data_IF_780472156028
#
_entry.id   IF_780472156028
#
_cell.length_a   1.000
_cell.length_b   1.000
_cell.length_c   1.000
_cell.angle_alpha   90.00
_cell.angle_beta   90.00
_cell.angle_gamma   90.00
#
_symmetry.space_group_name_H-M   'P 1'
#
loop_
_entity.id
_entity.type
_entity.pdbx_description
1 polymer ?
#
# COMPACT_ATOMS: atom_id res chain seq x y z
N UNK A 1 -4.68 1.43 8.47
CA UNK A 1 -3.23 1.19 8.42
C UNK A 1 -3.21 1.91 7.08
N UNK A 2 -1.71 2.74 6.88
CA UNK A 2 -1.50 3.09 5.82
C UNK A 2 -0.35 2.89 5.26
N UNK A 3 -0.28 3.19 4.02
CA UNK A 3 1.48 2.61 3.41
C UNK A 3 2.20 3.85 3.65
N UNK A 4 3.41 4.01 4.02
CA UNK A 4 3.78 5.32 4.26
C UNK A 4 4.76 5.43 3.02
N UNK A 5 4.50 6.70 1.97
CA UNK A 5 5.20 7.21 0.94
C UNK A 5 5.16 6.35 -0.42
N UNK A 6 3.79 5.65 -0.39
CA UNK A 6 3.93 4.47 -1.40
C UNK A 6 4.59 4.42 -2.37
N UNK A 7 4.69 5.53 -3.86
CA UNK A 7 4.58 5.55 -4.81
C UNK A 7 6.52 6.04 -4.72
N UNK A 8 6.93 6.74 -3.82
CA UNK A 8 8.46 6.92 -3.99
C UNK A 8 8.95 5.65 -3.25
N UNK A 9 8.53 4.47 -2.83
CA UNK A 9 9.25 3.27 -1.97
C UNK A 9 8.67 1.80 -2.48
N UNK A 10 8.45 2.23 -3.92
CA UNK A 10 8.50 0.82 -4.08
C UNK A 10 9.77 0.99 -5.53
N UNK A 11 10.84 0.03 -4.99
CA UNK A 11 11.93 -0.40 -5.81
C UNK A 11 11.65 -0.40 -7.27
N UNK A 12 12.34 0.22 -8.03
CA UNK A 12 12.01 -0.62 -9.82
C UNK A 12 12.04 -1.77 -10.29
N UNK A 13 13.10 -2.72 -9.85
CA UNK A 13 13.03 -4.07 -10.49
C UNK A 13 12.28 -4.65 -9.80
N UNK A 14 11.82 -5.05 -8.69
CA UNK A 14 10.34 -5.50 -7.96
C UNK A 14 9.47 -5.29 -8.81
N UNK A 15 8.79 -4.04 -8.90
CA UNK A 15 7.47 -3.68 -9.33
C UNK A 15 7.40 -3.83 -10.59
N UNK A 16 8.67 -3.92 -11.71
CA UNK A 16 8.52 -4.11 -12.68
C UNK A 16 8.63 -5.95 -13.26
N UNK A 17 9.28 -6.17 -12.07
CA UNK A 17 9.16 -7.70 -11.56
C UNK A 17 7.63 -8.07 -12.09
N UNK A 18 7.15 -7.79 -10.62
CA UNK A 18 5.50 -8.32 -10.68
C UNK A 18 4.99 -7.67 -11.93
N UNK A 19 5.18 -6.54 -12.99
CA UNK A 19 4.29 -5.94 -14.25
C UNK A 19 4.75 -7.56 -15.35
N UNK A 20 6.17 -8.03 -15.43
CA UNK A 20 5.95 -8.96 -16.53
C UNK A 20 5.60 -10.02 -16.13
N UNK A 21 5.22 -10.60 -14.70
CA UNK A 21 4.25 -11.53 -14.57
C UNK A 21 2.75 -11.71 -14.84
N UNK A 22 2.37 -10.31 -15.26
CA UNK A 22 0.90 -10.40 -15.73
C UNK A 22 0.72 -9.50 -16.93
N UNK A 23 1.49 -8.82 -17.14
CA UNK A 23 0.93 -7.42 -18.23
C UNK A 23 2.08 -8.34 -19.59
N UNK A 24 1.73 -7.46 -20.81
CA UNK A 24 2.51 -7.82 -22.05
C UNK A 24 4.33 -7.09 -21.64
N UNK A 25 4.59 -7.86 -22.14
CA UNK A 25 6.47 -7.05 -22.75
C UNK A 25 6.29 -5.97 -23.03
N UNK A 26 5.88 -4.97 -24.29
CA UNK A 26 5.46 -3.99 -24.78
C UNK A 26 5.38 -2.71 -23.42
N UNK A 27 4.12 -3.44 -22.36
CA UNK A 27 3.40 -2.45 -21.69
C UNK A 27 4.97 -2.32 -20.15
N UNK A 28 5.44 -3.53 -20.17
CA UNK A 28 6.47 -3.40 -18.90
C UNK A 28 7.82 -2.86 -19.32
N UNK A 29 7.98 -2.49 -20.56
CA UNK A 29 8.80 -2.00 -21.44
C UNK A 29 8.63 -0.88 -21.02
N UNK A 30 7.49 -0.08 -21.48
CA UNK A 30 6.91 1.67 -21.42
C UNK A 30 7.22 2.09 -19.66
N UNK A 31 6.39 1.28 -19.47
CA UNK A 31 6.94 1.48 -17.41
C UNK A 31 8.47 1.30 -17.22
N UNK A 32 8.96 0.78 -17.77
CA UNK A 32 10.84 0.98 -17.07
C UNK A 32 11.36 2.39 -17.70
N UNK A 33 11.01 2.58 -18.81
CA UNK A 33 11.30 3.69 -19.21
C UNK A 33 10.64 5.03 -18.67
N UNK A 34 9.51 4.58 -18.59
CA UNK A 34 8.63 5.67 -17.63
C UNK A 34 9.99 5.74 -15.94
N UNK A 35 9.89 5.00 -15.56
CA UNK A 35 10.80 4.99 -14.19
C UNK A 35 12.25 5.09 -14.30
N UNK A 36 12.60 4.44 -15.24
CA UNK A 36 14.33 5.16 -14.96
C UNK A 36 14.35 6.65 -15.72
N UNK A 37 13.54 6.89 -16.84
CA UNK A 37 13.90 8.26 -17.50
C UNK A 37 13.16 9.47 -17.28
N UNK A 38 13.10 9.05 -15.88
CA UNK A 38 12.55 10.50 -14.97
C UNK A 38 13.46 11.20 -14.72
N UNK A 39 13.38 12.63 -15.23
CA UNK A 39 13.89 13.65 -14.88
C UNK A 39 13.61 14.52 -14.23
N UNK A 40 13.84 15.33 -13.17
CA UNK A 40 13.21 16.70 -12.93
C UNK A 40 14.38 17.62 -12.34
N UNK A 41 14.04 19.15 -12.27
CA UNK A 41 14.94 19.74 -11.85
C UNK A 41 14.01 20.77 -10.65
N UNK A 42 14.93 20.62 -9.41
CA UNK A 42 14.48 21.11 -8.32
C UNK A 42 15.57 22.34 -8.12
N UNK A 43 14.87 23.71 -7.66
CA UNK A 43 15.90 24.75 -8.01
C UNK A 43 16.86 24.62 -9.15
N UNK A 44 18.37 25.00 -9.35
CA UNK A 44 18.68 25.17 -10.29
C UNK A 44 19.52 23.23 -10.90
N UNK A 45 19.43 22.67 -9.90
CA UNK A 45 20.00 21.46 -10.49
C UNK A 45 18.82 20.30 -11.02
N UNK A 46 19.30 19.38 -12.02
CA UNK A 46 18.71 18.26 -12.56
C UNK A 46 19.00 17.10 -11.68
N UNK A 47 17.70 16.19 -11.52
CA UNK A 47 17.82 15.12 -10.40
C UNK A 47 17.00 14.06 -11.50
N UNK A 48 18.01 13.03 -11.60
CA UNK A 48 17.61 11.66 -11.83
C UNK A 48 16.57 11.19 -10.77
N UNK A 49 15.50 10.60 -11.11
CA UNK A 49 14.71 9.60 -10.05
C UNK A 49 15.23 7.68 -10.49
N UNK A 50 15.63 7.77 -9.27
CA UNK A 50 16.25 6.09 -9.05
C UNK A 50 15.43 5.28 -8.97
N UNK A 51 14.76 5.91 -7.76
CA UNK A 51 13.53 4.71 -6.84
C UNK A 51 12.42 5.33 -6.82
N UNK A 52 11.23 4.62 -6.52
CA UNK A 52 9.70 4.49 -6.68
C UNK A 52 9.69 5.17 -7.63
N UNK A 53 7.68 5.34 -8.36
CA UNK A 53 7.30 5.82 -9.06
C UNK A 53 6.96 7.49 -8.99
N UNK A 54 7.43 8.42 -10.25
CA UNK A 54 7.00 9.19 -10.05
C UNK A 54 5.78 9.76 -9.85
N UNK A 55 5.12 10.76 -8.98
CA UNK A 55 3.47 11.30 -8.90
C UNK A 55 3.34 12.31 -9.67
N UNK A 56 2.19 11.42 -9.85
CA UNK A 56 1.13 12.31 -11.54
C UNK A 56 1.47 11.76 -12.45
N UNK A 57 2.49 10.54 -12.56
CA UNK A 57 2.05 10.01 -13.71
C UNK A 57 1.19 8.93 -13.54
N UNK A 58 0.21 8.65 -14.88
CA UNK A 58 -0.67 8.15 -15.18
C UNK A 58 -0.98 6.88 -15.05
N UNK A 59 0.49 6.03 -14.90
CA UNK A 59 0.34 4.96 -14.79
C UNK A 59 0.61 4.15 -12.80
N UNK A 60 1.26 4.92 -12.56
CA UNK A 60 1.84 5.71 -11.05
C UNK A 60 0.93 4.32 -10.11
N UNK A 61 -0.41 4.83 -9.88
CA UNK A 61 -1.90 4.30 -9.64
C UNK A 61 -1.73 2.44 -9.68
N UNK A 62 -2.10 2.12 -10.99
CA UNK A 62 -2.18 0.71 -11.68
C UNK A 62 -0.78 -0.35 -11.04
N UNK A 63 0.58 0.56 -10.81
CA UNK A 63 1.89 0.07 -10.90
C UNK A 63 1.82 -0.12 -9.41
N UNK A 64 1.61 0.56 -8.64
CA UNK A 64 1.21 0.66 -7.09
C UNK A 64 0.80 -0.65 -6.67
N UNK A 65 -0.55 -0.73 -7.11
CA UNK A 65 -1.68 -1.48 -7.09
C UNK A 65 -0.97 -3.14 -7.16
N UNK A 66 -0.62 -3.21 -8.65
CA UNK A 66 0.00 -4.63 -8.77
C UNK A 66 1.13 -4.82 -7.79
N UNK A 67 1.76 -3.77 -7.46
CA UNK A 67 3.32 -4.13 -6.80
C UNK A 67 2.47 -4.35 -5.65
N UNK A 68 1.77 -3.59 -4.77
CA UNK A 68 1.21 -4.21 -3.40
C UNK A 68 0.39 -5.46 -3.44
N UNK A 69 -0.61 -5.56 -4.69
CA UNK A 69 -1.36 -6.83 -4.40
C UNK A 69 -0.23 -7.95 -3.91
N UNK A 70 0.64 -8.43 -5.05
CA UNK A 70 1.39 -9.29 -4.90
C UNK A 70 2.39 -9.36 -3.13
N UNK A 71 2.85 -8.18 -3.19
CA UNK A 71 3.54 -7.63 -1.38
C UNK A 71 2.56 -8.59 -0.60
N UNK A 72 1.17 -7.52 -0.59
CA UNK A 72 0.28 -8.27 0.77
C UNK A 72 -0.25 -9.43 0.60
N UNK A 73 -0.18 -10.57 -0.58
CA UNK A 73 -0.61 -11.76 -0.76
C UNK A 73 0.54 -12.76 0.26
N UNK A 74 1.93 -12.12 0.03
CA UNK A 74 2.58 -12.80 0.74
C UNK A 74 3.20 -12.80 1.84
N UNK A 75 2.94 -11.41 2.47
CA UNK A 75 2.63 -10.71 3.68
C UNK A 75 1.37 -11.84 4.33
N UNK A 76 0.16 -11.67 3.88
CA UNK A 76 -0.84 -12.31 4.91
C UNK A 76 -0.05 -13.45 4.79
N UNK A 77 -0.08 -14.31 4.04
CA UNK A 77 0.35 -15.69 3.65
C UNK A 77 1.55 -16.04 4.98
N UNK A 78 2.13 -15.39 4.89
CA UNK A 78 3.43 -15.43 5.96
C UNK A 78 2.91 -15.22 7.72
N UNK A 79 2.32 -14.58 7.83
CA UNK A 79 1.46 -14.08 8.95
C UNK A 79 0.51 -15.10 9.63
N UNK A 80 1.54 -14.87 10.58
CA UNK A 80 0.58 -16.37 12.16
C UNK A 80 -0.85 -16.28 12.45
N UNK A 81 -0.87 -15.06 12.61
CA UNK A 81 -2.71 -14.61 12.69
C UNK A 81 -2.68 -13.46 11.67
N UNK A 82 -4.29 -13.79 11.17
CA UNK A 82 -4.54 -12.90 10.23
C UNK A 82 -5.67 -12.12 10.42
N UNK A 83 -5.33 -10.90 9.89
CA UNK A 83 -7.08 -10.01 10.08
C UNK A 83 -7.96 -10.33 9.55
N UNK A 84 -9.70 -10.87 10.30
CA UNK A 84 -10.67 -11.03 9.80
C UNK A 84 -11.15 -10.60 8.39
N UNK A 85 -11.07 -9.45 8.16
CA UNK A 85 -11.18 -8.67 7.40
C UNK A 85 -9.95 -7.84 6.36
N UNK A 86 -9.96 -7.29 5.31
CA UNK A 86 -8.09 -6.92 4.90
C UNK A 86 -8.87 -6.13 3.32
N UNK A 87 -8.83 -4.55 3.56
CA UNK A 87 -9.64 -3.80 2.29
C UNK A 87 -8.27 -2.88 1.95
N UNK A 88 -7.50 -3.12 1.06
CA UNK A 88 -7.11 -1.47 0.60
C UNK A 88 -7.74 -0.67 -0.52
N UNK A 89 -7.06 0.49 -0.48
CA UNK A 89 -7.69 1.29 -1.58
C UNK A 89 -6.12 2.50 -1.06
N UNK A 90 -5.85 2.31 -3.13
CA UNK A 90 -4.17 3.35 -2.80
C UNK A 90 -3.34 2.44 -1.85
N UNK A 91 -2.87 3.39 -0.73
CA UNK A 91 -2.07 3.07 0.26
C UNK A 91 -2.89 2.68 1.53
N UNK A 92 -4.27 3.35 1.73
CA UNK A 92 -5.17 3.36 2.98
C UNK A 92 -5.16 2.01 2.86
N UNK A 93 -5.51 1.12 3.87
CA UNK A 93 -5.54 0.19 4.57
C UNK A 93 -6.43 0.05 5.96
N UNK A 94 -7.78 -0.45 5.26
CA UNK A 94 -9.25 -1.01 6.26
C UNK A 94 -9.01 -2.83 6.53
N UNK A 95 -8.43 -2.64 8.12
CA UNK A 95 -8.91 -3.92 8.66
C UNK A 95 -9.17 -4.03 10.13
N UNK A 96 -9.96 -5.23 9.86
CA UNK A 96 -10.69 -5.98 11.22
C UNK A 96 -9.87 -7.02 11.84
N UNK A 97 -9.05 -6.42 13.16
CA UNK A 97 -9.03 -7.62 13.85
C UNK A 97 -9.60 -8.04 15.25
N UNK A 98 -9.26 -9.41 15.63
CA UNK A 98 -10.35 -10.50 16.57
C UNK A 98 -9.52 -11.12 17.34
N UNK A 99 -7.93 -10.89 16.84
CA UNK A 99 -6.87 -11.38 18.08
C UNK A 99 -6.55 -11.62 19.28
N UNK A 100 -6.78 -9.94 19.86
CA UNK A 100 -6.55 -9.76 20.98
C UNK A 100 -5.06 -8.48 20.25
N UNK A 101 -5.14 -7.42 21.57
CA UNK A 101 -4.14 -6.09 21.05
C UNK A 101 -2.48 -6.60 20.99
N UNK A 102 -2.02 -8.13 21.62
CA UNK A 102 -1.00 -7.79 21.08
C UNK A 102 -0.53 -8.85 20.25
N UNK A 103 -1.57 -9.48 19.78
CA UNK A 103 -0.87 -10.43 18.26
C UNK A 103 -1.24 -9.22 17.53
N UNK A 104 -2.53 -8.11 17.00
CA UNK A 104 -2.50 -7.34 16.54
C UNK A 104 -0.94 -6.33 16.67
N UNK A 105 -0.05 -6.36 17.44
CA UNK A 105 1.28 -5.33 17.32
C UNK A 105 2.15 -5.96 17.03
N UNK A 106 2.05 -7.65 17.44
CA UNK A 106 3.15 -8.82 16.70
C UNK A 106 3.27 -8.51 15.06
N UNK A 107 1.54 -8.44 14.55
CA UNK A 107 1.15 -8.22 13.17
C UNK A 107 1.86 -7.20 12.65
N UNK A 108 1.64 -6.00 12.96
CA UNK A 108 2.08 -4.66 12.50
C UNK A 108 3.55 -4.63 12.78
N UNK A 109 4.11 -5.27 13.48
CA UNK A 109 5.77 -5.21 13.38
C UNK A 109 6.31 -6.56 12.73
N UNK A 110 5.90 -7.20 12.10
CA UNK A 110 5.85 -8.51 11.42
C UNK A 110 5.27 -7.60 9.58
N UNK A 111 4.44 -6.90 9.44
CA UNK A 111 4.30 -6.19 8.38
C UNK A 111 5.47 -5.06 8.18
N UNK A 112 5.44 -4.36 9.25
CA UNK A 112 6.42 -3.30 8.73
C UNK A 112 8.33 -3.99 8.39
N UNK A 113 8.42 -5.42 9.02
CA UNK A 113 9.58 -6.31 8.92
C UNK A 113 9.80 -7.21 7.89
N UNK A 114 8.40 -7.19 6.85
CA UNK A 114 8.44 -8.06 5.55
C UNK A 114 9.25 -7.51 4.34
N UNK A 115 9.13 -6.07 4.23
CA UNK A 115 9.93 -5.24 3.27
C UNK A 115 10.88 -4.53 3.69
N UNK A 116 11.99 -4.13 2.90
CA UNK A 116 13.13 -3.03 3.18
C UNK A 116 12.75 -1.49 3.16
N UNK A 117 11.84 -1.76 2.17
CA UNK A 117 11.30 -0.06 1.48
C UNK A 117 9.83 0.05 1.54
N UNK A 118 9.17 -0.69 2.12
CA UNK A 118 7.51 -0.32 2.17
C UNK A 118 7.69 -0.61 3.61
N UNK A 119 6.67 0.50 4.80
CA UNK A 119 6.72 0.54 5.46
C UNK A 119 5.06 1.35 6.13
N UNK A 120 4.56 0.61 6.71
CA UNK A 120 2.84 0.66 7.69
C UNK A 120 2.91 1.23 8.88
N UNK A 121 2.08 2.81 8.64
CA UNK A 121 1.77 3.51 9.67
C UNK A 121 0.31 2.94 10.63
N UNK A 122 -0.10 2.99 11.55
CA UNK A 122 -1.46 2.02 12.12
C UNK A 122 -2.48 3.05 12.94
N UNK A 123 -3.55 3.41 12.62
CA UNK A 123 -4.43 3.69 13.55
C UNK A 123 -5.74 3.14 14.09
N UNK A 124 -5.43 2.75 15.45
CA UNK A 124 -6.03 1.81 16.41
C UNK A 124 -6.99 1.93 17.33
N UNK A 125 -8.16 1.95 16.95
CA UNK A 125 -9.40 2.14 17.46
C UNK A 125 -10.89 0.37 17.87
N UNK A 126 -11.01 0.87 19.25
CA UNK A 126 -12.02 -0.58 19.55
C UNK A 126 -13.25 -0.12 19.19
N UNK A 127 -13.58 0.98 18.95
CA UNK A 127 -15.22 1.74 18.34
C UNK A 127 -15.68 2.60 17.69
N UNK A 128 -14.47 3.25 16.77
CA UNK A 128 -14.54 3.58 15.36
C UNK A 128 -13.47 4.36 14.61
N UNK A 129 -13.27 4.36 13.81
CA UNK A 129 -12.03 4.94 12.99
C UNK A 129 -11.95 4.97 11.59
N UNK A 130 -11.38 6.50 11.41
CA UNK A 130 -12.00 7.34 10.60
C UNK A 130 -10.97 6.40 8.98
N UNK A 131 -11.73 6.38 7.63
CA UNK A 131 -11.34 5.65 6.78
C UNK A 131 -12.08 6.62 4.99
N UNK A 132 -11.20 6.84 4.52
CA UNK A 132 -11.40 7.54 3.16
C UNK A 132 -12.81 8.68 3.17
N UNK A 133 -12.14 9.37 3.98
CA UNK A 133 -13.37 10.66 4.63
C UNK A 133 -14.95 10.23 5.14
N UNK A 134 -14.81 8.75 5.66
CA UNK A 134 -16.05 8.17 6.48
C UNK A 134 -15.76 7.85 7.67
N UNK A 135 -16.96 8.04 8.62
CA UNK A 135 -16.31 7.58 9.80
C UNK A 135 -16.78 6.09 10.36
N UNK A 136 -16.11 5.05 10.21
CA UNK A 136 -16.76 3.56 10.16
C UNK A 136 -16.99 3.16 12.09
N UNK A 137 -18.18 3.19 12.54
CA UNK A 137 -18.09 2.88 13.69
C UNK A 137 -18.87 1.55 13.83
N UNK A 138 -18.59 0.95 15.08
CA UNK A 138 -18.86 -0.37 15.59
C UNK A 138 -19.98 0.08 16.75
N UNK A 139 -21.67 -0.22 15.76
CA UNK A 139 -22.42 -0.26 16.85
C UNK A 139 -23.22 -1.60 17.45
N UNK A 140 -23.81 -1.77 18.46
CA UNK A 140 -23.98 -3.09 19.35
C UNK A 140 -25.88 -2.25 19.06
N UNK A 141 -26.27 -3.18 17.98
CA UNK A 141 -27.54 -3.17 17.54
C UNK A 141 -27.74 -2.35 16.19
N UNK A 142 -28.56 -2.81 15.17
CA UNK A 142 -29.64 -2.19 14.08
C UNK A 142 -29.90 -0.75 14.34
N UNK A 143 -28.57 -0.16 13.51
CA UNK A 143 -29.36 1.57 13.16
C UNK A 143 -28.48 1.91 12.25
N UNK A 144 -28.52 2.12 10.97
CA UNK A 144 -28.06 2.43 9.94
C UNK A 144 -27.07 3.83 10.12
N UNK A 145 -25.96 4.26 9.64
CA UNK A 145 -25.28 4.75 9.79
C UNK A 145 -25.42 5.77 9.21
N UNK A 146 -26.22 6.92 9.44
CA UNK A 146 -26.63 8.07 8.59
C UNK A 146 -25.81 8.85 8.14
N UNK A 147 -25.38 8.62 6.77
CA UNK A 147 -24.85 9.18 5.86
C UNK A 147 -25.29 10.65 5.29
N UNK A 148 -25.25 11.69 6.32
CA UNK A 148 -25.48 12.86 5.83
C UNK A 148 -27.03 12.90 5.94
#
# INVERSE_FOLDING_TARGET
>A
MDVSALYTNIPHGEGIGVCKSGESTFLCDLIEIILTCNCFQFADDMWLRIHGAAMGTCMAPSYANLFMGELEDKLLASAATKPKIWFRYVGDIFLIWTHGRSNLDTFIAHANNFHPSIKFSSTISSSHVPFLDVLISLSDAYSIPSIF
#
